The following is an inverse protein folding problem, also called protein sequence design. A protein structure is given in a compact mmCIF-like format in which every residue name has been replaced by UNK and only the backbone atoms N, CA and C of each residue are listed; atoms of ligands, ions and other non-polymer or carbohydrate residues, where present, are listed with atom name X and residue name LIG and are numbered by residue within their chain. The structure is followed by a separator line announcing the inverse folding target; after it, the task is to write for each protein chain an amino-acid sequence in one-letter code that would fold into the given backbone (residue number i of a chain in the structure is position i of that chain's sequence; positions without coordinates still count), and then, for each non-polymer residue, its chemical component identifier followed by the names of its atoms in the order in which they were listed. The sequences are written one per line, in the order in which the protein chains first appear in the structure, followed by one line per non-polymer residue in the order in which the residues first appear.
data_IF_521932795588
#
_entry.id   IF_521932795588
#
_cell.length_a   1.000
_cell.length_b   1.000
_cell.length_c   1.000
_cell.angle_alpha   90.00
_cell.angle_beta   90.00
_cell.angle_gamma   90.00
#
_symmetry.space_group_name_H-M   'P 1'
#
loop_
_entity.id
_entity.type
_entity.pdbx_description
1 polymer ?
#
# COMPACT_ATOMS: atom_id res chain seq x y z
N UNK A 1 55.36 -7.53 33.59
CA UNK A 1 54.92 -6.82 33.29
C UNK A 1 54.62 -6.97 31.80
N UNK A 2 53.66 -6.46 31.24
CA UNK A 2 53.12 -6.67 29.70
C UNK A 2 54.46 -4.91 28.66
N UNK A 3 54.88 -5.76 28.51
CA UNK A 3 55.78 -4.78 27.45
C UNK A 3 55.03 -3.34 26.42
N UNK A 4 56.01 -2.31 26.32
CA UNK A 4 55.06 -1.23 25.62
C UNK A 4 54.61 -1.46 24.50
N UNK A 5 55.14 -2.70 23.80
CA UNK A 5 54.77 -3.65 22.40
C UNK A 5 53.40 -4.19 22.33
N UNK A 6 53.68 -4.98 23.56
CA UNK A 6 52.17 -5.41 24.61
C UNK A 6 50.66 -4.68 24.24
N UNK A 7 51.11 -3.70 25.15
CA UNK A 7 50.63 -2.78 25.11
C UNK A 7 49.83 -1.86 23.98
N UNK A 8 50.54 -1.48 22.94
CA UNK A 8 50.72 -0.87 21.55
C UNK A 8 49.18 -1.74 20.85
N UNK A 9 49.60 -2.70 20.45
CA UNK A 9 49.01 -3.90 20.37
C UNK A 9 47.83 -3.92 20.70
N UNK A 10 47.22 -4.08 21.92
CA UNK A 10 46.22 -3.93 22.64
C UNK A 10 45.31 -3.26 22.09
N UNK A 11 45.41 -1.85 21.76
CA UNK A 11 45.22 -0.99 22.28
C UNK A 11 44.90 -1.17 20.24
N UNK A 12 45.54 -1.03 19.32
CA UNK A 12 45.54 -1.29 18.36
C UNK A 12 44.19 -2.54 17.66
N UNK A 13 44.43 -3.37 18.43
CA UNK A 13 43.19 -4.65 18.15
C UNK A 13 41.80 -4.17 18.82
N UNK A 14 41.77 -3.30 19.72
CA UNK A 14 40.86 -2.36 20.13
C UNK A 14 40.84 -1.49 19.58
N UNK A 15 41.11 -0.88 18.66
CA UNK A 15 41.06 0.27 17.68
C UNK A 15 40.11 -0.69 16.64
N UNK A 16 40.99 -1.35 15.80
CA UNK A 16 40.02 -2.10 15.24
C UNK A 16 38.69 -3.17 15.37
N UNK A 17 38.48 -3.76 16.36
CA UNK A 17 37.41 -4.03 16.67
C UNK A 17 36.03 -3.40 16.81
N UNK A 18 36.30 -2.15 17.35
CA UNK A 18 36.16 -0.93 17.38
C UNK A 18 35.20 -0.39 15.90
N UNK A 19 36.24 -0.32 14.99
CA UNK A 19 35.93 0.12 13.58
C UNK A 19 34.89 -0.73 12.46
N UNK A 20 35.59 -2.01 13.06
CA UNK A 20 34.52 -3.43 12.56
C UNK A 20 32.88 -2.95 13.09
N UNK A 21 32.88 -2.78 14.24
CA UNK A 21 32.04 -2.72 14.85
C UNK A 21 30.87 -1.98 14.58
N UNK A 22 31.37 -0.48 14.53
CA UNK A 22 31.16 1.27 13.56
C UNK A 22 30.78 0.55 12.24
N UNK A 23 31.41 -0.14 11.55
CA UNK A 23 31.16 -0.35 10.07
C UNK A 23 29.50 -1.19 10.30
N UNK A 24 29.24 -2.12 11.02
CA UNK A 24 28.39 -3.03 11.16
C UNK A 24 27.00 -2.75 11.66
N UNK A 25 27.26 -1.53 11.94
CA UNK A 25 26.11 -0.62 12.69
C UNK A 25 25.51 0.09 11.85
N UNK A 26 26.63 0.78 10.87
CA UNK A 26 26.22 1.34 9.84
C UNK A 26 25.62 1.02 8.54
N UNK A 27 26.32 -0.28 8.06
CA UNK A 27 25.48 -1.61 7.06
C UNK A 27 23.87 -1.95 7.68
N UNK A 28 23.91 -2.01 9.05
CA UNK A 28 22.61 -2.34 9.41
C UNK A 28 21.75 -1.36 9.43
N UNK A 29 21.61 -0.08 9.75
CA UNK A 29 21.16 1.39 9.60
C UNK A 29 20.71 1.57 8.12
N UNK A 30 21.94 1.70 7.17
CA UNK A 30 21.67 1.86 5.60
C UNK A 30 20.62 0.50 5.06
N UNK A 31 20.86 -0.74 5.76
CA UNK A 31 20.22 -2.00 5.44
C UNK A 31 18.78 -1.63 6.13
N UNK A 32 18.57 -1.02 7.05
CA UNK A 32 17.17 -1.00 7.67
C UNK A 32 16.36 0.18 6.85
N UNK A 33 17.34 1.32 6.56
CA UNK A 33 16.86 2.38 5.66
C UNK A 33 15.91 1.95 4.38
N UNK A 34 16.83 1.14 3.59
CA UNK A 34 16.37 0.80 2.02
C UNK A 34 15.09 -0.03 1.89
N UNK A 35 14.95 -1.08 3.54
CA UNK A 35 14.07 -1.96 3.06
C UNK A 35 12.52 -1.28 3.17
N UNK A 36 13.05 -0.26 4.34
CA UNK A 36 11.81 0.98 4.48
C UNK A 36 11.59 2.18 3.22
N UNK A 37 12.26 2.43 2.52
CA UNK A 37 12.09 2.80 1.29
C UNK A 37 11.59 2.28 0.33
N UNK A 38 12.25 0.99 0.62
CA UNK A 38 11.54 0.20 -1.05
C UNK A 38 9.90 -0.33 -0.79
N UNK A 39 9.87 -0.69 0.86
CA UNK A 39 8.64 -0.73 1.12
C UNK A 39 7.29 0.42 0.69
N UNK A 40 7.80 1.81 1.34
CA UNK A 40 7.18 2.99 0.99
C UNK A 40 6.93 3.14 -0.74
N UNK A 41 7.49 2.82 -1.55
CA UNK A 41 7.68 2.82 -3.05
C UNK A 41 7.09 1.81 -3.51
N UNK A 42 7.16 0.61 -3.11
CA UNK A 42 6.09 -0.54 -3.53
C UNK A 42 4.67 -0.25 -3.03
N UNK A 43 4.44 0.39 -1.99
CA UNK A 43 3.35 0.68 -1.39
C UNK A 43 2.51 2.18 -2.16
N UNK A 44 3.54 2.84 -2.92
CA UNK A 44 2.91 4.47 -3.48
C UNK A 44 2.56 3.12 -4.93
N UNK A 45 3.25 2.45 -5.36
CA UNK A 45 3.23 1.83 -6.72
C UNK A 45 1.56 1.26 -6.51
N UNK A 46 1.40 0.32 -5.69
CA UNK A 46 0.23 -0.25 -5.31
C UNK A 46 -1.03 0.42 -5.27
N UNK A 47 -1.12 1.44 -4.81
CA UNK A 47 -2.19 2.87 -4.65
C UNK A 47 -2.51 2.56 -6.00
N UNK A 48 -0.88 3.51 -6.81
CA UNK A 48 -1.05 4.21 -7.96
C UNK A 48 -1.75 2.91 -9.09
N UNK A 49 -1.61 1.96 -8.99
CA UNK A 49 -2.09 0.89 -9.86
C UNK A 49 -4.00 0.78 -9.38
N UNK A 50 -4.01 0.47 -8.29
CA UNK A 50 -5.20 0.19 -7.37
C UNK A 50 -6.00 1.35 -7.93
N UNK A 51 -6.15 2.31 -6.98
CA UNK A 51 -7.20 3.24 -7.94
C UNK A 51 -6.98 3.90 -9.20
N UNK A 52 -5.91 4.21 -9.75
CA UNK A 52 -5.39 3.76 -11.24
C UNK A 52 -6.82 3.62 -11.84
N UNK A 53 -6.83 2.16 -11.78
CA UNK A 53 -7.79 0.93 -12.22
C UNK A 53 -9.03 1.51 -11.83
N UNK A 54 -9.69 1.58 -10.37
CA UNK A 54 -10.68 1.77 -10.25
C UNK A 54 -11.35 3.26 -10.86
N UNK A 55 -10.27 4.56 -10.79
CA UNK A 55 -10.80 5.42 -11.71
C UNK A 55 -10.83 5.55 -13.02
N UNK A 56 -10.31 4.86 -13.50
CA UNK A 56 -10.30 4.29 -15.20
C UNK A 56 -11.51 4.10 -15.81
N UNK A 57 -12.45 2.83 -14.58
CA UNK A 57 -13.30 1.87 -14.43
C UNK A 57 -14.59 3.34 -14.37
N UNK A 58 -14.11 3.86 -13.22
CA UNK A 58 -14.82 5.18 -12.70
C UNK A 58 -15.78 5.95 -14.38
N UNK A 59 -14.71 6.28 -14.62
CA UNK A 59 -15.07 7.18 -16.19
C UNK A 59 -15.21 6.98 -17.35
N UNK A 60 -15.35 4.76 -17.10
CA UNK A 60 -15.99 4.56 -18.20
C UNK A 60 -17.69 4.34 -18.04
N UNK A 61 -18.39 4.37 -17.02
CA UNK A 61 -19.27 3.98 -16.62
C UNK A 61 -20.02 5.12 -15.98
N UNK A 62 -21.00 5.75 -17.03
CA UNK A 62 -22.05 6.94 -16.40
C UNK A 62 -23.02 6.81 -15.18
N UNK A 63 -23.46 5.51 -15.21
CA UNK A 63 -24.28 5.59 -14.04
C UNK A 63 -23.77 4.87 -12.86
N UNK A 64 -23.65 5.53 -11.72
CA UNK A 64 -22.89 5.76 -10.22
C UNK A 64 -22.72 4.04 -9.67
N UNK A 65 -23.71 3.96 -9.33
CA UNK A 65 -24.08 2.28 -8.83
C UNK A 65 -23.32 1.19 -9.52
N UNK A 66 -23.55 1.74 -11.03
CA UNK A 66 -23.28 0.10 -11.63
C UNK A 66 -21.24 0.53 -11.70
N UNK A 67 -21.15 1.41 -12.06
CA UNK A 67 -19.58 2.41 -11.72
C UNK A 67 -18.64 1.64 -10.54
N UNK A 68 -19.39 2.42 -8.99
CA UNK A 68 -19.01 1.39 -7.99
C UNK A 68 -18.84 0.01 -7.70
N UNK A 69 -20.09 -0.93 -8.34
CA UNK A 69 -19.66 -2.11 -8.38
C UNK A 69 -18.84 -2.53 -9.39
N UNK A 70 -18.60 -2.16 -10.15
CA UNK A 70 -17.59 -2.43 -10.92
C UNK A 70 -16.05 -2.13 -10.82
N UNK A 71 -15.98 -0.71 -9.93
CA UNK A 71 -14.47 -0.34 -9.39
C UNK A 71 -14.26 -1.56 -8.38
N UNK A 72 -15.25 -2.03 -7.46
CA UNK A 72 -15.00 -2.76 -6.30
C UNK A 72 -14.56 -4.15 -6.85
N UNK A 73 -15.67 -4.85 -7.64
CA UNK A 73 -15.20 -5.99 -8.30
C UNK A 73 -13.42 -6.19 -9.03
N UNK A 74 -13.37 -4.98 -9.66
CA UNK A 74 -12.50 -4.84 -10.03
C UNK A 74 -10.42 -4.74 -9.34
N UNK A 75 -11.06 -4.49 -7.79
CA UNK A 75 -10.22 -3.89 -7.03
C UNK A 75 -10.19 -5.80 -6.46
N UNK A 76 -11.14 -6.57 -5.85
CA UNK A 76 -11.33 -7.51 -5.31
C UNK A 76 -10.39 -8.47 -6.28
N UNK A 77 -10.63 -9.15 -7.57
CA UNK A 77 -10.50 -9.40 -8.84
C UNK A 77 -9.17 -9.40 -8.82
N UNK A 78 -8.26 -7.86 -8.81
CA UNK A 78 -6.32 -8.06 -8.88
C UNK A 78 -6.03 -8.93 -7.78
N UNK A 79 -6.62 -8.58 -6.46
CA UNK A 79 -5.91 -9.12 -5.32
C UNK A 79 -6.19 -10.38 -5.39
N UNK A 80 -7.03 -11.52 -5.89
CA UNK A 80 -7.83 -12.83 -6.07
C UNK A 80 -8.75 -13.22 -4.91
N UNK A 81 -9.31 -12.16 -4.43
CA UNK A 81 -10.57 -12.59 -4.13
C UNK A 81 -12.06 -13.28 -4.45
N UNK A 82 -11.78 -12.89 -5.57
CA UNK A 82 -12.99 -13.09 -5.62
C UNK A 82 -12.68 -13.59 -7.58
N UNK A 83 -13.44 -13.73 -8.34
CA UNK A 83 -13.76 -13.94 -9.70
C UNK A 83 -14.32 -13.37 -10.77
N UNK A 84 -15.71 -13.36 -10.13
CA UNK A 84 -16.87 -12.25 -11.10
C UNK A 84 -17.58 -11.43 -10.02
N UNK A 85 -17.89 -11.94 -9.06
CA UNK A 85 -18.99 -10.85 -8.78
C UNK A 85 -19.17 -10.82 -6.77
N UNK A 86 -19.40 -9.48 -6.09
CA UNK A 86 -18.65 -9.08 -5.14
C UNK A 86 -20.04 -10.47 -3.64
N UNK A 87 -20.74 -10.82 -4.18
CA UNK A 87 -21.50 -11.75 -4.05
C UNK A 87 -20.59 -13.06 -3.50
N UNK A 88 -19.41 -13.42 -4.01
CA UNK A 88 -18.07 -14.02 -3.75
C UNK A 88 -17.66 -14.03 -2.37
N UNK A 89 -17.94 -12.69 -2.20
CA UNK A 89 -17.17 -12.03 -0.94
C UNK A 89 -18.23 -13.18 0.42
N UNK A 90 -17.63 -13.18 1.64
CA UNK A 90 -18.64 -13.96 3.13
C UNK A 90 -18.35 -12.57 3.55
N UNK A 91 -19.39 -12.58 4.33
CA UNK A 91 -20.21 -11.70 5.51
C UNK A 91 -18.87 -10.71 6.38
N UNK A 92 -18.01 -11.57 6.27
CA UNK A 92 -16.62 -10.94 7.10
C UNK A 92 -15.78 -9.74 6.43
N UNK A 93 -16.08 -9.55 4.91
CA UNK A 93 -16.09 -8.63 3.70
C UNK A 93 -17.05 -7.57 3.89
N UNK A 94 -18.11 -7.55 4.72
CA UNK A 94 -18.65 -6.28 4.97
C UNK A 94 -18.49 -5.32 5.41
N UNK A 95 -17.37 -4.75 6.03
CA UNK A 95 -16.98 -3.93 6.55
C UNK A 95 -15.87 -3.40 5.58
N UNK A 96 -15.29 -4.20 4.49
CA UNK A 96 -14.33 -3.54 3.65
C UNK A 96 -14.77 -2.84 2.39
N UNK A 97 -15.97 -3.52 2.23
CA UNK A 97 -16.86 -2.70 1.24
C UNK A 97 -17.64 -1.30 1.17
N UNK A 98 -17.97 -1.48 3.12
CA UNK A 98 -18.55 -0.03 3.66
C UNK A 98 -17.12 0.83 3.66
N UNK A 99 -16.29 0.40 3.87
CA UNK A 99 -14.92 1.49 4.04
C UNK A 99 -14.45 1.72 2.19
N UNK A 100 -14.47 0.96 1.24
CA UNK A 100 -14.24 1.09 0.32
C UNK A 100 -15.48 1.85 -1.10
N UNK A 101 -16.50 1.72 -0.71
CA UNK A 101 -17.24 2.06 -1.33
C UNK A 101 -17.50 3.81 -1.49
N UNK A 102 -17.40 4.82 -0.33
CA UNK A 102 -16.84 6.10 -0.63
C UNK A 102 -15.37 6.65 -1.41
N UNK A 103 -14.98 5.54 -1.56
CA UNK A 103 -13.88 6.07 -2.25
C UNK A 103 -13.68 5.54 -3.87
N UNK A 104 -14.28 4.66 -4.33
CA UNK A 104 -15.52 4.24 -5.44
C UNK A 104 -16.38 5.71 -5.75
N UNK A 105 -17.45 5.86 -5.32
CA UNK A 105 -18.29 7.10 -5.37
C UNK A 105 -17.11 8.75 -5.45
N UNK A 106 -16.20 8.89 -4.89
CA UNK A 106 -15.60 9.90 -4.95
C UNK A 106 -14.58 9.98 -6.30
N UNK A 107 -14.04 8.92 -6.98
CA UNK A 107 -13.36 8.51 -8.49
C UNK A 107 -14.59 8.80 -9.06
N UNK A 108 -16.04 8.45 -9.30
CA UNK A 108 -17.10 8.60 -9.99
C UNK A 108 -17.21 10.15 -10.16
N UNK A 109 -17.64 10.78 -9.26
CA UNK A 109 -17.73 11.82 -8.78
C UNK A 109 -17.25 13.08 -9.18
N UNK A 110 -15.67 12.50 -9.09
CA UNK A 110 -14.63 13.67 -9.77
C UNK A 110 -14.54 13.43 -11.64
N UNK A 111 -14.81 12.04 -12.35
CA UNK A 111 -15.38 11.71 -14.20
C UNK A 111 -16.34 11.99 -14.32
N UNK A 112 -17.47 12.45 -13.33
CA UNK A 112 -19.27 13.23 -14.09
C UNK A 112 -19.19 14.03 -12.73
N UNK A 113 -18.93 15.00 -12.61
CA UNK A 113 -19.27 16.39 -12.01
C UNK A 113 -20.26 16.55 -12.40
N UNK A 114 -21.57 17.24 -11.23
CA UNK A 114 -22.68 17.50 -11.92
C UNK A 114 -22.46 18.65 -12.44
N UNK A 115 -23.78 18.92 -13.14
CA UNK A 115 -23.68 20.40 -13.84
C UNK A 115 -23.83 21.49 -12.68
N UNK A 116 -23.39 22.32 -12.56
CA UNK A 116 -23.39 23.94 -11.62
C UNK A 116 -24.44 24.49 -12.24
N UNK A 117 -25.49 24.23 -12.32
CA UNK A 117 -27.09 24.36 -12.05
C UNK A 117 -27.47 25.55 -11.54
N UNK A 118 -27.64 26.45 -12.25
CA UNK A 118 -26.99 28.15 -11.71
C UNK A 118 -28.83 28.31 -11.03
N UNK A 119 -29.17 27.69 -10.09
CA UNK A 119 -30.42 27.60 -9.14
C UNK A 119 -29.66 27.13 -7.55
N UNK A 120 -29.95 27.69 -6.89
CA UNK A 120 -29.05 27.68 -5.27
C UNK A 120 -29.34 26.34 -4.80
N UNK A 121 -29.90 25.44 -5.00
CA UNK A 121 -30.11 23.88 -3.95
C UNK A 121 -29.10 22.68 -4.95
N UNK A 122 -28.03 23.04 -4.43
CA UNK A 122 -26.79 22.00 -4.71
C UNK A 122 -26.23 21.72 -3.29
N UNK A 123 -26.54 20.41 -3.06
CA UNK A 123 -26.14 19.86 -1.60
C UNK A 123 -25.06 18.27 -1.72
N UNK A 124 -24.99 17.90 -2.75
CA UNK A 124 -23.96 16.72 -3.04
C UNK A 124 -23.17 16.91 -1.81
N UNK A 125 -22.66 15.85 -1.19
CA UNK A 125 -21.99 16.09 -0.01
C UNK A 125 -20.61 16.52 -0.78
N UNK A 126 -19.55 17.80 0.06
CA UNK A 126 -18.67 17.59 -0.51
C UNK A 126 -17.43 15.94 -0.75
N UNK A 127 -17.10 15.88 -2.45
CA UNK A 127 -16.50 14.96 -2.57
C UNK A 127 -15.38 14.66 -1.85
N UNK A 128 -15.11 13.52 -0.77
CA UNK A 128 -14.24 13.49 -0.38
C UNK A 128 -13.14 12.92 -0.98
N UNK A 129 -11.96 13.27 -1.15
CA UNK A 129 -10.50 13.10 -1.70
C UNK A 129 -10.18 11.51 -1.34
N UNK A 130 -10.47 11.02 -2.59
CA UNK A 130 -10.03 10.01 -3.09
C UNK A 130 -8.76 8.81 -1.86
N UNK A 131 -7.61 9.86 -2.38
CA UNK A 131 -6.48 9.94 -1.66
C UNK A 131 -6.56 9.70 -0.33
N UNK A 132 -6.94 10.87 0.56
CA UNK A 132 -7.03 10.70 1.70
C UNK A 132 -8.23 9.60 2.53
N UNK A 133 -9.10 9.36 1.75
CA UNK A 133 -10.10 8.26 2.11
C UNK A 133 -9.47 7.11 2.04
N UNK A 134 -8.72 6.49 0.89
CA UNK A 134 -7.79 5.62 1.06
C UNK A 134 -6.77 5.41 1.69
N UNK A 135 -6.08 6.19 2.14
CA UNK A 135 -5.14 5.85 3.56
C UNK A 135 -5.94 5.91 4.81
N UNK A 136 -7.17 6.94 4.98
CA UNK A 136 -8.04 6.40 6.35
C UNK A 136 -8.55 4.74 5.90
N UNK A 137 -8.45 4.33 5.17
CA UNK A 137 -9.38 2.84 4.80
C UNK A 137 -8.22 2.04 5.05
N UNK A 138 -6.54 2.44 4.55
CA UNK A 138 -5.57 1.71 4.86
C UNK A 138 -5.35 1.17 6.61
N UNK A 139 -5.29 2.68 7.00
CA UNK A 139 -4.93 2.83 8.71
C UNK A 139 -5.94 1.74 8.90
N UNK A 140 -7.54 2.13 9.04
CA UNK A 140 -8.29 1.38 9.63
C UNK A 140 -8.25 -0.54 9.26
N UNK A 141 -7.68 -0.85 7.91
CA UNK A 141 -7.51 -2.27 7.66
C UNK A 141 -6.23 -2.76 8.52
N UNK A 142 -5.27 -2.25 8.86
CA UNK A 142 -4.12 -2.34 9.54
C UNK A 142 -4.26 -2.38 11.17
N UNK A 143 -5.35 -1.44 11.80
CA UNK A 143 -5.93 -1.66 12.73
C UNK A 143 -6.46 -2.88 13.32
N UNK A 144 -7.44 -3.16 12.36
CA UNK A 144 -8.27 -4.50 12.50
C UNK A 144 -7.97 -5.43 12.27
N UNK A 145 -6.55 -5.73 10.98
CA UNK A 145 -6.36 -6.71 10.42
C UNK A 145 -4.66 -6.91 10.98
N UNK A 146 -4.15 -6.45 11.77
CA UNK A 146 -2.62 -6.19 12.15
C UNK A 146 -1.66 -6.20 10.92
N UNK A 147 -1.69 -6.36 9.97
CA UNK A 147 -1.29 -6.15 8.51
C UNK A 147 -1.86 -5.39 7.46
N UNK A 148 -0.87 -3.96 6.67
CA UNK A 148 -0.85 -3.70 5.81
C UNK A 148 -2.01 -4.26 4.60
N UNK A 149 -2.86 -3.27 4.24
CA UNK A 149 -3.92 -3.63 2.86
C UNK A 149 -2.97 -3.65 2.15
N UNK A 150 -2.31 -3.32 1.46
CA UNK A 150 -1.08 -3.52 -0.22
C UNK A 150 -0.56 -4.52 0.28
N UNK A 151 -0.33 -5.22 1.19
CA UNK A 151 0.69 -6.61 1.50
C UNK A 151 -0.37 -7.71 0.89
N UNK A 152 -1.24 -7.19 0.40
CA UNK A 152 -2.59 -8.18 0.08
C UNK A 152 -2.64 -8.68 -1.81
N UNK A 153 -1.40 -7.51 -1.93
CA UNK A 153 -1.14 -7.39 -3.55
C UNK A 153 0.43 -8.25 -3.70
N UNK A 154 0.81 -8.72 -3.01
CA UNK A 154 2.22 -9.66 -3.28
C UNK A 154 1.67 -11.21 -3.47
N UNK A 155 1.17 -11.17 -4.50
CA UNK A 155 1.76 -12.30 -4.90
C UNK A 155 3.01 -13.22 -4.86
N UNK A 156 2.57 -14.46 -3.59
CA UNK A 156 3.95 -14.71 -3.63
C UNK A 156 4.54 -15.70 -5.19
N UNK A 157 5.28 -15.24 -5.31
CA UNK A 157 6.53 -15.54 -6.56
C UNK A 157 7.45 -16.27 -5.65
N UNK A 158 7.05 -18.13 -6.03
CA UNK A 158 8.24 -18.59 -5.62
C UNK A 158 9.78 -18.72 -6.43
N UNK A 159 10.89 -18.61 -5.73
CA UNK A 159 11.76 -18.41 -6.49
C UNK A 159 11.94 -19.92 -7.37
N UNK A 160 12.23 -18.95 -8.15
CA UNK A 160 12.57 -20.16 -9.61
C UNK A 160 13.83 -20.98 -9.49
N UNK A 161 13.65 -22.51 -9.19
CA UNK A 161 14.98 -23.14 -9.16
C UNK A 161 16.00 -22.98 -10.20
N UNK A 162 17.02 -22.08 -9.35
CA UNK A 162 18.33 -22.25 -10.16
C UNK A 162 18.68 -23.73 -10.16
N UNK A 163 18.74 -23.79 -11.61
CA UNK A 163 19.36 -25.31 -12.28
C UNK A 163 20.93 -25.00 -12.12
N UNK A 164 21.50 -25.83 -11.45
CA UNK A 164 23.01 -25.99 -11.38
C UNK A 164 23.57 -26.53 -12.26
N UNK A 165 24.09 -26.08 -13.66
CA UNK A 165 24.20 -26.54 -14.63
C UNK A 165 25.73 -27.06 -14.39
#
# INVERSE_FOLDING_TARGET
MPSAADTLIARLQADCTAAETAERAVRAEVEAQLKEAERVRAFAWRRLSALGDMARIAALEPDREVAVERQLVALFRDIGWIDGGLDELGEGARPLLDWLRPIAEALHAGAYPAAEDGNGEAKEAPVADPIAAFHAFEAWYEAERGQPFLQVFERYMPPTPVVEF
#
